data_IF_953718820302
#
_entry.id   IF_953718820302
#
_cell.length_a   1.000
_cell.length_b   1.000
_cell.length_c   1.000
_cell.angle_alpha   90.00
_cell.angle_beta   90.00
_cell.angle_gamma   90.00
#
_symmetry.space_group_name_H-M   'P 1'
#
loop_
_entity.id
_entity.type
_entity.pdbx_description
1 polymer ?
#
# COMPACT_ATOMS: atom_id res chain seq x y z
N UNK A 1 5.85 -21.56 -18.32
CA UNK A 1 4.99 -21.68 -16.79
C UNK A 1 5.43 -20.76 -15.89
N UNK A 2 4.68 -19.83 -15.23
CA UNK A 2 5.38 -19.38 -14.16
C UNK A 2 4.45 -19.33 -12.98
N UNK A 3 5.02 -19.96 -11.53
CA UNK A 3 4.81 -20.42 -10.50
C UNK A 3 5.27 -19.77 -9.71
N UNK A 4 4.70 -19.48 -8.79
CA UNK A 4 4.80 -18.39 -7.44
C UNK A 4 4.75 -18.96 -6.18
N UNK A 5 5.20 -19.47 -5.17
CA UNK A 5 5.46 -20.40 -3.96
C UNK A 5 5.35 -19.16 -2.54
N UNK A 6 4.19 -19.01 -1.64
CA UNK A 6 4.58 -18.09 -0.45
C UNK A 6 4.58 -19.01 0.20
N UNK A 7 5.59 -19.25 0.93
CA UNK A 7 5.62 -20.15 2.34
C UNK A 7 5.43 -19.39 3.68
N UNK A 8 4.28 -19.91 4.26
CA UNK A 8 3.62 -18.90 5.08
C UNK A 8 3.35 -20.04 6.47
N UNK A 9 4.44 -19.80 7.33
CA UNK A 9 4.41 -21.02 8.62
C UNK A 9 3.40 -20.12 9.28
N UNK A 10 2.68 -21.09 10.72
CA UNK A 10 2.12 -20.59 11.65
C UNK A 10 2.79 -20.32 12.79
N UNK A 11 3.68 -20.37 12.93
CA UNK A 11 4.96 -20.46 13.74
C UNK A 11 6.11 -19.34 13.86
N UNK A 12 6.30 -18.29 14.14
CA UNK A 12 7.52 -17.10 14.41
C UNK A 12 7.84 -16.99 15.34
N UNK A 13 8.90 -16.72 15.97
CA UNK A 13 9.53 -16.01 16.97
C UNK A 13 10.04 -14.90 17.22
N UNK A 14 10.53 -13.69 16.73
CA UNK A 14 9.87 -12.41 16.64
C UNK A 14 8.84 -11.77 16.79
N UNK A 15 7.02 -11.89 15.90
CA UNK A 15 6.18 -11.59 16.01
C UNK A 15 5.28 -12.89 16.03
N UNK A 16 5.05 -13.21 17.49
CA UNK A 16 3.36 -14.35 17.46
C UNK A 16 2.38 -14.30 15.98
N UNK A 17 2.43 -15.61 15.22
CA UNK A 17 1.97 -15.62 14.18
C UNK A 17 1.51 -14.40 13.14
N UNK A 18 3.06 -14.15 12.91
CA UNK A 18 3.76 -12.84 11.91
C UNK A 18 3.01 -13.04 10.67
N UNK A 19 2.80 -14.21 10.16
CA UNK A 19 2.11 -13.86 8.60
C UNK A 19 0.62 -13.34 8.74
N UNK A 20 -0.28 -13.63 10.09
CA UNK A 20 -1.43 -13.01 10.34
C UNK A 20 -1.25 -11.99 10.84
N UNK A 21 -0.11 -11.07 11.42
CA UNK A 21 -0.65 -9.73 11.34
C UNK A 21 -0.69 -9.29 10.65
N UNK A 22 -1.46 -7.66 10.70
CA UNK A 22 -2.28 -6.55 9.63
C UNK A 22 -1.23 -5.60 9.35
N UNK A 23 -1.30 -5.30 8.37
CA UNK A 23 -0.47 -4.34 8.06
C UNK A 23 -2.14 -3.13 7.29
N UNK A 24 -2.19 -2.41 7.91
CA UNK A 24 -3.39 -1.14 7.70
C UNK A 24 -4.74 -2.38 6.84
N UNK A 25 -5.10 -2.49 8.59
CA UNK A 25 -6.13 -3.81 8.43
C UNK A 25 -5.59 -5.14 7.79
N UNK A 26 -5.19 -5.34 6.70
CA UNK A 26 -5.39 -6.49 5.86
C UNK A 26 -3.95 -7.30 6.54
N UNK A 27 -4.01 -9.02 6.60
CA UNK A 27 -3.34 -9.77 7.30
C UNK A 27 -2.12 -9.51 5.97
N UNK A 28 -0.72 -9.88 6.56
CA UNK A 28 0.72 -10.32 5.84
C UNK A 28 0.11 -11.47 4.49
N UNK A 29 -0.29 -12.34 5.26
CA UNK A 29 -0.31 -13.59 4.31
C UNK A 29 -1.53 -12.93 2.88
N UNK A 30 -2.71 -12.34 3.20
CA UNK A 30 -3.72 -11.95 2.06
C UNK A 30 -2.88 -10.66 1.19
N UNK A 31 -2.27 -9.79 1.75
CA UNK A 31 -1.33 -8.97 0.94
C UNK A 31 -0.66 -9.45 0.02
N UNK A 32 0.13 -10.62 0.70
CA UNK A 32 1.27 -11.17 -0.65
C UNK A 32 0.02 -11.82 -1.74
N UNK A 33 -0.72 -12.97 -1.33
CA UNK A 33 -1.73 -13.59 -2.41
C UNK A 33 -2.29 -12.74 -3.01
N UNK A 34 -3.14 -11.15 -2.61
CA UNK A 34 -3.53 -10.32 -3.77
C UNK A 34 -2.37 -9.23 -4.32
N UNK A 35 -1.53 -9.65 -4.16
CA UNK A 35 -0.20 -8.78 -5.19
C UNK A 35 0.31 -10.24 -5.77
N UNK A 36 0.30 -11.18 -5.65
CA UNK A 36 0.65 -12.21 -6.70
C UNK A 36 -0.80 -12.27 -7.29
N UNK A 37 -1.73 -12.31 -6.95
CA UNK A 37 -2.74 -12.41 -8.05
C UNK A 37 -2.86 -11.75 -9.24
N UNK A 38 -2.67 -10.41 -8.77
CA UNK A 38 -2.20 -9.35 -9.62
C UNK A 38 -1.31 -9.50 -10.67
N UNK A 39 -0.02 -10.55 -10.40
CA UNK A 39 0.96 -10.00 -11.39
C UNK A 39 0.48 -11.41 -12.16
N UNK A 40 1.78 -11.72 -13.30
CA UNK A 40 1.37 -12.26 -14.66
C UNK A 40 2.16 -13.61 -14.50
N UNK A 41 1.45 -14.24 -12.93
CA UNK A 41 2.02 -15.69 -12.35
C UNK A 41 0.94 -16.87 -13.15
N UNK A 42 0.86 -18.14 -13.62
CA UNK A 42 0.34 -19.00 -14.08
C UNK A 42 -0.48 -19.90 -12.56
N UNK A 43 0.07 -19.55 -11.33
CA UNK A 43 -0.11 -20.60 -10.41
C UNK A 43 0.77 -19.80 -9.08
N UNK A 44 0.03 -19.72 -7.91
CA UNK A 44 0.57 -19.38 -6.68
C UNK A 44 0.13 -20.45 -5.73
N UNK A 45 0.87 -21.12 -5.14
CA UNK A 45 1.07 -22.24 -4.30
C UNK A 45 1.10 -21.13 -3.16
N UNK A 46 0.19 -21.64 -2.09
CA UNK A 46 0.72 -21.38 -0.16
C UNK A 46 1.32 -22.25 0.18
N UNK A 47 2.29 -22.40 0.66
CA UNK A 47 2.89 -23.27 2.18
C UNK A 47 2.97 -23.24 2.97
N UNK A 48 2.09 -23.73 3.75
CA UNK A 48 1.43 -23.76 5.05
C UNK A 48 1.01 -24.59 6.23
N UNK A 49 1.34 -24.92 7.53
CA UNK A 49 0.47 -25.66 8.04
C UNK A 49 -0.58 -25.37 9.55
N UNK A 50 -0.81 -23.88 9.36
CA UNK A 50 -1.62 -23.20 9.82
C UNK A 50 -3.37 -23.06 9.30
N UNK A 51 -4.18 -23.32 10.08
CA UNK A 51 -5.83 -23.66 9.34
C UNK A 51 -5.77 -22.33 8.90
N UNK A 52 -6.05 -21.08 9.39
CA UNK A 52 -6.08 -19.75 9.32
C UNK A 52 -5.74 -19.19 7.99
N UNK A 53 -4.13 -19.70 7.94
CA UNK A 53 -3.63 -19.39 6.24
C UNK A 53 -3.95 -20.02 5.37
N UNK A 54 -4.78 -21.33 5.90
CA UNK A 54 -5.43 -22.25 4.77
C UNK A 54 -6.67 -21.68 4.42
N UNK A 55 -7.32 -20.95 5.22
CA UNK A 55 -8.94 -20.69 5.24
C UNK A 55 -8.89 -19.08 4.30
N UNK A 56 -7.31 -18.38 4.71
CA UNK A 56 -7.52 -17.10 4.09
C UNK A 56 -7.20 -17.50 2.24
N UNK A 57 -5.86 -18.70 1.94
CA UNK A 57 -5.90 -19.10 0.81
C UNK A 57 -6.65 -19.44 0.06
N UNK A 58 -7.99 -20.69 0.35
CA UNK A 58 -8.83 -21.03 0.39
C UNK A 58 -9.86 -19.92 -0.34
N UNK A 59 -9.95 -18.45 0.40
CA UNK A 59 -11.01 -16.98 0.08
C UNK A 59 -10.49 -16.81 -1.30
N UNK A 60 -9.31 -16.93 -1.35
CA UNK A 60 -8.73 -15.99 -2.55
C UNK A 60 -8.47 -17.37 -3.68
N UNK A 61 -9.03 -18.85 -3.56
CA UNK A 61 -8.95 -19.28 -4.68
C UNK A 61 -7.47 -19.73 -5.09
N UNK A 62 -6.71 -19.60 -4.20
CA UNK A 62 -4.85 -20.21 -4.48
C UNK A 62 -4.51 -21.48 -4.09
N UNK A 63 -3.66 -22.36 -4.97
CA UNK A 63 -3.33 -23.57 -4.26
C UNK A 63 -2.63 -23.44 -2.90
N UNK A 64 -3.36 -24.97 -2.39
CA UNK A 64 -2.61 -24.81 -0.94
C UNK A 64 -1.61 -26.35 -1.20
N UNK A 65 -0.84 -25.97 -0.60
CA UNK A 65 0.20 -27.49 -0.04
C UNK A 65 0.05 -27.08 1.48
N UNK A 66 0.08 -28.53 2.18
CA UNK A 66 0.32 -28.82 3.20
C UNK A 66 1.47 -29.27 4.01
N UNK A 67 2.05 -28.00 4.39
CA UNK A 67 3.53 -27.82 4.82
C UNK A 67 3.79 -28.98 5.59
N UNK A 68 4.94 -29.91 5.63
CA UNK A 68 5.18 -30.77 6.71
C UNK A 68 5.86 -30.03 7.75
N UNK A 69 5.65 -31.25 9.28
CA UNK A 69 6.09 -30.84 10.44
C UNK A 69 7.80 -30.72 10.26
N UNK A 70 8.13 -31.61 9.79
CA UNK A 70 9.81 -31.36 9.40
C UNK A 70 9.98 -29.52 8.18
N UNK A 71 9.46 -29.29 7.85
CA UNK A 71 9.75 -27.74 7.12
C UNK A 71 8.88 -26.74 7.75
N UNK A 72 8.28 -27.31 8.49
CA UNK A 72 7.54 -25.95 9.64
C UNK A 72 8.06 -25.27 10.76
N UNK A 73 9.51 -26.32 11.17
CA UNK A 73 10.48 -25.75 12.33
C UNK A 73 11.26 -24.18 11.90
N UNK A 74 11.64 -23.93 13.13
CA UNK A 74 12.63 -22.31 12.43
C UNK A 74 14.26 -22.28 11.92
N UNK A 75 14.58 -24.12 11.78
CA UNK A 75 15.80 -24.69 11.10
C UNK A 75 15.04 -24.60 10.07
N UNK A 76 14.63 -25.15 9.33
CA UNK A 76 14.35 -24.77 8.20
C UNK A 76 14.00 -24.11 7.21
N UNK A 77 14.98 -24.60 5.94
CA UNK A 77 14.96 -22.82 4.99
C UNK A 77 13.68 -22.75 3.70
N UNK A 78 14.04 -22.11 3.27
CA UNK A 78 13.03 -21.56 2.12
C UNK A 78 13.05 -22.39 1.16
N UNK A 79 14.21 -22.94 0.91
CA UNK A 79 14.44 -23.68 -0.19
C UNK A 79 14.03 -25.31 -0.13
N UNK A 80 14.20 -25.53 1.57
CA UNK A 80 13.51 -27.02 1.37
C UNK A 80 12.33 -27.27 1.32
N UNK A 81 11.27 -26.13 2.03
CA UNK A 81 10.02 -25.79 1.67
C UNK A 81 9.47 -25.70 0.00
N UNK A 82 10.33 -25.04 -0.98
CA UNK A 82 10.07 -25.21 -1.93
C UNK A 82 10.49 -26.46 -2.78
N UNK A 83 11.30 -27.39 -2.20
CA UNK A 83 11.56 -28.43 -2.92
C UNK A 83 10.27 -29.45 -2.51
N UNK A 84 9.95 -29.69 -1.08
CA UNK A 84 8.61 -29.95 -1.08
C UNK A 84 7.45 -29.94 -1.69
N UNK A 85 7.06 -28.35 -2.08
CA UNK A 85 6.38 -27.76 -3.20
C UNK A 85 6.55 -28.69 -4.30
N UNK A 86 7.48 -28.75 -5.16
CA UNK A 86 8.03 -29.05 -6.45
C UNK A 86 7.69 -30.79 -6.02
N UNK A 87 8.11 -31.72 -5.20
CA UNK A 87 7.38 -33.19 -4.95
C UNK A 87 6.38 -33.38 -4.94
N UNK A 88 5.19 -32.13 -4.55
CA UNK A 88 4.22 -32.40 -4.50
C UNK A 88 3.13 -32.33 -5.53
N UNK A 89 3.30 -31.59 -6.67
CA UNK A 89 2.82 -30.17 -7.68
C UNK A 89 3.68 -30.50 -8.99
N UNK A 90 5.05 -31.10 -8.71
CA UNK A 90 5.40 -30.82 -10.14
C UNK A 90 5.08 -32.19 -11.44
N UNK A 91 4.62 -33.21 -10.98
CA UNK A 91 3.21 -33.92 -11.55
C UNK A 91 2.17 -33.47 -12.59
N UNK A 92 1.72 -31.92 -11.94
CA UNK A 92 0.90 -31.49 -12.45
C UNK A 92 1.21 -30.37 -13.89
N UNK A 93 2.15 -30.54 -13.84
CA UNK A 93 3.03 -29.31 -14.72
C UNK A 93 3.32 -29.16 -16.30
N UNK A 94 2.50 -29.25 -17.24
CA UNK A 94 2.81 -29.84 -18.55
C UNK A 94 3.65 -28.70 -19.55
N UNK A 95 4.76 -28.20 -18.67
CA UNK A 95 5.58 -27.01 -19.65
C UNK A 95 6.93 -26.65 -18.89
N UNK A 96 7.73 -26.31 -19.80
CA UNK A 96 9.08 -25.94 -18.89
C UNK A 96 8.29 -24.55 -18.43
N UNK A 97 9.07 -24.63 -16.68
CA UNK A 97 8.91 -24.20 -15.33
C UNK A 97 9.44 -23.25 -14.42
N UNK A 98 9.33 -22.21 -14.79
CA UNK A 98 10.15 -20.99 -14.06
C UNK A 98 9.13 -20.79 -12.81
N UNK A 99 10.07 -21.26 -11.87
CA UNK A 99 9.44 -21.13 -10.18
C UNK A 99 10.00 -19.85 -9.47
N UNK A 100 9.37 -19.16 -8.96
CA UNK A 100 9.46 -18.20 -7.61
C UNK A 100 8.86 -18.10 -6.33
N UNK A 101 9.28 -17.56 -5.31
CA UNK A 101 8.78 -17.47 -4.27
C UNK A 101 9.00 -16.08 -3.58
N UNK A 102 7.81 -15.97 -2.63
CA UNK A 102 8.07 -14.26 -2.08
C UNK A 102 7.66 -14.64 -0.70
N UNK A 103 8.59 -13.76 0.09
CA UNK A 103 8.35 -14.10 1.41
C UNK A 103 7.25 -12.98 2.33
N UNK A 104 6.38 -13.54 2.69
CA UNK A 104 5.24 -12.65 3.63
C UNK A 104 5.62 -12.11 3.89
N UNK A 105 6.48 -11.76 4.40
CA UNK A 105 7.12 -10.25 5.17
C UNK A 105 7.35 -8.89 4.77
N UNK A 106 7.64 -9.23 3.18
CA UNK A 106 7.83 -8.20 2.45
C UNK A 106 6.28 -7.40 1.65
N UNK A 107 5.57 -6.78 2.66
CA UNK A 107 4.30 -6.28 2.83
C UNK A 107 3.89 -5.42 1.48
N UNK A 108 5.14 -4.85 1.17
CA UNK A 108 5.04 -3.53 -0.39
C UNK A 108 5.29 -3.95 -1.30
N UNK A 109 5.77 -5.26 -1.79
CA UNK A 109 6.08 -6.04 -2.72
C UNK A 109 4.96 -5.16 -4.10
N UNK A 110 5.60 -5.22 -5.05
CA UNK A 110 4.59 -4.81 -6.62
C UNK A 110 4.51 -5.95 -7.30
N UNK A 111 3.20 -5.91 -8.01
CA UNK A 111 2.88 -6.74 -8.97
C UNK A 111 4.19 -7.00 -10.40
N UNK A 112 4.53 -5.65 -10.22
CA UNK A 112 5.67 -5.73 -11.66
C UNK A 112 6.87 -5.82 -10.98
N UNK A 113 7.31 -5.90 -9.72
CA UNK A 113 8.51 -6.54 -9.52
C UNK A 113 8.85 -8.28 -9.58
N UNK A 114 7.22 -8.45 -9.36
CA UNK A 114 7.42 -9.92 -9.50
C UNK A 114 7.51 -10.85 -10.56
N UNK A 115 6.59 -9.99 -11.95
CA UNK A 115 6.73 -9.67 -12.88
C UNK A 115 8.28 -9.61 -13.91
N UNK A 116 9.06 -9.00 -13.61
CA UNK A 116 9.91 -8.13 -13.86
C UNK A 116 11.21 -9.24 -14.09
N UNK A 117 10.80 -10.50 -12.31
CA UNK A 117 11.92 -11.06 -11.50
C UNK A 117 11.47 -12.62 -12.65
N UNK A 118 10.03 -12.53 -13.29
CA UNK A 118 10.11 -13.95 -13.81
C UNK A 118 10.91 -13.94 -15.04
N UNK A 119 10.31 -12.52 -15.49
CA UNK A 119 10.97 -12.39 -17.32
C UNK A 119 12.72 -12.67 -17.34
N UNK A 120 13.46 -12.38 -16.35
CA UNK A 120 14.92 -12.77 -16.01
C UNK A 120 14.87 -14.01 -16.39
N UNK A 121 14.35 -14.72 -15.04
CA UNK A 121 14.53 -15.80 -15.01
C UNK A 121 13.49 -16.91 -16.08
N UNK A 122 12.84 -16.07 -16.57
CA UNK A 122 12.69 -17.48 -17.76
C UNK A 122 13.71 -17.48 -19.17
N UNK A 123 14.76 -16.02 -18.92
CA UNK A 123 16.12 -16.26 -20.02
C UNK A 123 17.00 -16.81 -19.01
N UNK A 124 16.76 -17.77 -18.08
CA UNK A 124 17.85 -18.43 -17.61
C UNK A 124 18.32 -17.91 -16.07
N UNK A 125 18.47 -16.31 -15.72
CA UNK A 125 18.99 -15.96 -14.63
C UNK A 125 18.44 -16.50 -13.40
N UNK A 126 19.02 -16.69 -12.02
CA UNK A 126 18.47 -15.92 -11.11
C UNK A 126 17.83 -15.05 -10.67
N UNK A 127 16.76 -14.63 -10.48
CA UNK A 127 16.27 -12.84 -10.45
C UNK A 127 16.19 -12.89 -8.84
N UNK A 128 16.51 -11.99 -8.33
CA UNK A 128 15.87 -11.14 -6.85
C UNK A 128 15.91 -9.91 -7.04
N UNK A 129 15.07 -9.56 -6.12
CA UNK A 129 14.45 -8.00 -6.00
C UNK A 129 15.44 -7.64 -5.00
N UNK A 130 16.13 -6.30 -5.40
CA UNK A 130 16.94 -5.51 -4.60
C UNK A 130 16.94 -4.21 -4.63
N UNK A 131 17.54 -3.07 -3.78
CA UNK A 131 17.58 -1.81 -3.45
C UNK A 131 19.40 -1.12 -4.20
N UNK A 132 19.22 -0.36 -4.41
CA UNK A 132 20.68 0.33 -4.41
C UNK A 132 21.24 0.53 -3.31
N UNK A 133 22.69 -0.11 -2.95
CA UNK A 133 22.99 -0.08 -1.30
C UNK A 133 24.40 0.86 -1.62
N UNK A 134 24.53 2.00 -0.70
CA UNK A 134 25.75 2.62 -0.59
C UNK A 134 26.19 2.57 1.15
N UNK A 135 25.89 1.61 1.76
CA UNK A 135 26.40 2.10 2.91
C UNK A 135 27.69 1.32 3.13
N UNK A 136 28.77 1.39 4.04
CA UNK A 136 30.20 0.79 4.19
C UNK A 136 29.47 -0.32 5.64
N UNK A 137 30.27 -1.31 5.29
CA UNK A 137 30.00 -2.64 6.08
C UNK A 137 31.31 -2.92 6.77
N UNK A 138 31.17 -3.27 8.36
CA UNK A 138 32.05 -3.84 9.02
C UNK A 138 31.73 -5.01 9.58
N UNK A 139 32.63 -6.11 9.06
CA UNK A 139 32.16 -7.35 10.19
C UNK A 139 32.89 -7.67 11.26
N UNK A 140 33.03 -8.29 11.90
CA UNK A 140 33.33 -9.00 13.20
C UNK A 140 33.57 -10.42 13.51
N UNK A 141 34.67 -10.88 12.77
CA UNK A 141 35.50 -12.49 12.82
C UNK A 141 35.97 -12.69 13.89
N UNK A 142 36.74 -11.77 14.29
CA UNK A 142 37.94 -11.89 15.57
C UNK A 142 38.24 -10.59 16.27
N UNK A 143 37.96 -9.38 14.80
CA UNK A 143 38.22 -7.83 14.68
C UNK A 143 37.58 -7.50 14.17
N UNK A 144 37.32 -5.83 14.23
CA UNK A 144 36.31 -5.39 12.80
C UNK A 144 36.89 -5.22 11.84
N UNK A 145 36.31 -5.56 10.91
CA UNK A 145 37.20 -5.67 9.48
C UNK A 145 36.04 -4.89 8.70
N UNK A 146 36.46 -4.19 7.73
CA UNK A 146 35.47 -3.57 6.38
C UNK A 146 35.25 -4.26 5.59
N UNK A 147 34.04 -4.22 5.02
CA UNK A 147 33.64 -5.38 4.18
C UNK A 147 33.23 -4.88 2.87
N UNK A 148 34.18 -5.58 2.21
CA UNK A 148 34.06 -4.06 0.25
C UNK A 148 34.75 -3.26 0.09
N UNK A 149 35.08 -2.46 1.16
CA UNK A 149 35.55 -1.09 1.15
C UNK A 149 37.00 -1.09 1.61
N UNK A 150 37.56 0.22 1.67
CA UNK A 150 38.91 0.18 1.90
C UNK A 150 38.84 0.06 3.53
N UNK A 151 39.75 -0.02 4.59
CA UNK A 151 39.96 0.50 5.82
C UNK A 151 40.68 2.53 6.57
N UNK A 152 41.62 2.26 5.44
CA UNK A 152 42.44 3.66 5.65
C UNK A 152 41.89 4.53 4.81
N UNK A 153 40.95 4.42 3.63
CA UNK A 153 40.08 5.87 3.49
C UNK A 153 38.47 5.58 2.88
N UNK A 154 38.03 6.56 3.16
CA UNK A 154 36.38 6.38 2.53
C UNK A 154 36.55 7.02 1.45
N UNK A 155 35.79 5.98 0.48
CA UNK A 155 35.70 6.55 -0.81
C UNK A 155 34.11 7.40 -0.75
N UNK A 156 33.92 8.60 -1.91
CA UNK A 156 33.00 8.94 -1.92
C UNK A 156 32.21 8.10 -2.59
N UNK A 157 30.47 8.60 -2.54
CA UNK A 157 29.96 7.97 -3.15
C UNK A 157 30.20 7.15 -5.02
N UNK A 158 29.84 8.55 -5.52
CA UNK A 158 30.31 7.96 -7.28
C UNK A 158 31.73 7.27 -7.42
N UNK A 159 32.26 7.02 -6.42
CA UNK A 159 33.82 6.71 -6.87
C UNK A 159 33.40 5.03 -6.19
N UNK A 160 32.70 4.74 -5.72
CA UNK A 160 32.02 3.11 -5.12
C UNK A 160 31.43 2.29 -6.60
N UNK A 161 31.95 1.28 -7.06
CA UNK A 161 30.86 0.72 -7.84
C UNK A 161 29.87 0.36 -7.44
N UNK A 162 28.68 -0.07 -8.23
CA UNK A 162 27.69 -0.14 -7.99
C UNK A 162 27.38 -1.60 -6.61
N UNK A 163 26.58 -1.33 -6.39
CA UNK A 163 26.25 -2.17 -5.01
C UNK A 163 25.06 -2.46 -4.86
N UNK A 164 24.27 -3.83 -4.30
CA UNK A 164 23.32 -3.82 -4.32
C UNK A 164 22.79 -3.99 -3.20
N UNK A 165 21.39 -4.32 -2.73
CA UNK A 165 21.63 -5.28 -1.22
C UNK A 165 20.10 -5.86 -1.14
N UNK A 166 19.64 -7.61 -1.52
CA UNK A 166 19.02 -7.95 -1.36
C UNK A 166 17.87 -7.39 -0.67
N UNK A 167 16.38 -7.63 -0.88
CA UNK A 167 15.46 -7.34 -0.09
C UNK A 167 14.36 -8.28 0.70
N UNK A 168 15.08 -9.50 0.54
CA UNK A 168 14.63 -10.80 0.71
C UNK A 168 13.33 -10.89 0.30
N UNK A 169 12.50 -9.91 -0.43
CA UNK A 169 10.83 -10.51 -0.97
C UNK A 169 10.61 -11.54 -2.10
N UNK A 170 11.41 -11.37 -3.33
CA UNK A 170 11.20 -12.02 -4.19
C UNK A 170 12.46 -12.78 -4.45
N UNK A 171 12.60 -13.78 -5.26
CA UNK A 171 13.17 -14.82 -6.04
C UNK A 171 12.67 -15.79 -7.00
N UNK A 172 13.28 -15.44 -7.93
CA UNK A 172 12.82 -16.27 -9.22
C UNK A 172 14.20 -17.17 -10.05
N UNK A 173 13.72 -18.58 -10.55
CA UNK A 173 14.73 -19.08 -11.55
C UNK A 173 14.15 -20.33 -11.99
N UNK A 174 15.04 -20.73 -12.97
CA UNK A 174 14.40 -21.88 -13.85
C UNK A 174 14.74 -23.26 -12.67
N UNK A 175 13.19 -23.82 -12.89
CA UNK A 175 13.07 -25.10 -12.69
C UNK A 175 14.39 -26.18 -12.47
N UNK A 176 14.54 -26.45 -13.66
CA UNK A 176 15.72 -27.60 -13.80
C UNK A 176 16.89 -27.21 -13.15
N UNK A 177 17.46 -25.86 -12.97
CA UNK A 177 18.53 -25.17 -12.75
C UNK A 177 18.60 -25.35 -10.89
N UNK A 178 17.19 -25.21 -10.44
CA UNK A 178 17.37 -25.23 -8.86
C UNK A 178 17.58 -27.26 -8.36
N UNK A 179 16.47 -27.63 -9.35
CA UNK A 179 16.43 -29.08 -8.90
C UNK A 179 17.97 -29.45 -8.24
N UNK A 180 18.80 -28.77 -9.58
CA UNK A 180 19.99 -30.17 -9.95
C UNK A 180 21.22 -28.67 -8.67
N UNK A 181 20.95 -27.59 -8.08
CA UNK A 181 21.58 -26.94 -7.21
C UNK A 181 20.74 -26.89 -5.69
N UNK A 182 19.44 -27.37 -5.84
CA UNK A 182 19.03 -26.49 -4.51
C UNK A 182 19.14 -25.60 -3.73
N UNK A 183 19.52 -24.43 -4.79
CA UNK A 183 19.39 -23.16 -3.69
C UNK A 183 19.16 -22.15 -5.02
N UNK A 184 18.73 -21.03 -4.60
CA UNK A 184 17.59 -19.70 -5.00
C UNK A 184 18.89 -19.08 -6.12
N UNK A 185 20.23 -18.83 -5.69
CA UNK A 185 21.24 -18.22 -6.78
C UNK A 185 21.86 -20.05 -7.74
N UNK A 186 20.92 -20.43 -8.41
CA UNK A 186 21.24 -21.61 -8.91
C UNK A 186 21.47 -21.23 -10.60
N UNK A 187 21.75 -20.30 -11.17
CA UNK A 187 21.89 -19.91 -12.36
C UNK A 187 22.94 -18.14 -12.14
N UNK A 188 23.20 -17.35 -13.31
CA UNK A 188 24.30 -16.34 -13.51
C UNK A 188 22.66 -14.97 -12.34
N UNK A 189 23.33 -14.22 -11.78
CA UNK A 189 21.73 -13.67 -10.86
C UNK A 189 21.47 -12.56 -11.34
N UNK A 190 20.48 -11.69 -11.67
CA UNK A 190 20.19 -10.64 -11.42
C UNK A 190 18.92 -10.02 -10.87
N UNK A 191 20.07 -8.49 -10.27
CA UNK A 191 19.16 -8.32 -9.49
C UNK A 191 17.85 -7.23 -9.44
N UNK A 192 16.94 -6.99 -9.75
CA UNK A 192 15.95 -6.32 -9.74
C UNK A 192 15.77 -5.47 -8.89
N UNK A 193 16.33 -4.16 -9.24
CA UNK A 193 16.04 -2.87 -8.78
C UNK A 193 14.64 -2.25 -8.29
N UNK A 194 14.58 -2.16 -7.11
CA UNK A 194 12.72 -1.48 -6.78
C UNK A 194 13.20 -0.62 -5.82
N UNK A 195 11.96 0.35 -5.45
CA UNK A 195 12.04 1.45 -5.20
C UNK A 195 12.35 0.95 -3.63
N UNK A 196 13.41 1.72 -2.21
CA UNK A 196 13.71 1.64 -0.60
C UNK A 196 12.56 1.36 -0.17
N UNK A 197 11.34 1.78 -0.35
CA UNK A 197 9.93 1.90 0.50
C UNK A 197 9.48 0.38 0.28
N UNK A 198 9.46 -0.36 -0.62
CA UNK A 198 8.87 -1.46 -1.03
C UNK A 198 9.69 -2.58 -0.79
N UNK A 199 11.24 -2.28 -0.21
CA UNK A 199 12.09 -3.40 0.45
C UNK A 199 12.36 -3.58 1.84
N UNK A 200 11.00 -3.07 2.68
CA UNK A 200 10.68 -3.07 3.77
C UNK A 200 10.13 -4.29 4.17
N UNK A 201 11.09 -5.07 5.29
CA UNK A 201 10.55 -6.24 5.52
C UNK A 201 10.23 -6.03 6.87
N UNK A 202 9.19 -6.95 7.10
CA UNK A 202 9.01 -6.73 9.28
C UNK A 202 9.15 -8.34 9.85
N UNK A 203 10.24 -7.76 10.52
CA UNK A 203 10.75 -8.73 11.23
C UNK A 203 10.58 -9.02 12.71
N UNK A 204 10.38 -7.46 13.61
CA UNK A 204 9.97 -7.39 14.47
C UNK A 204 8.76 -6.29 14.43
N UNK A 205 8.48 -5.99 15.94
CA UNK A 205 7.44 -5.42 16.00
C UNK A 205 7.29 -3.69 16.04
N UNK A 206 9.16 -3.23 15.84
CA UNK A 206 9.03 -1.75 15.03
C UNK A 206 9.06 -1.76 13.23
N UNK A 207 9.44 -2.97 13.12
CA UNK A 207 9.05 -2.90 11.70
C UNK A 207 7.86 -3.06 11.50
N UNK A 208 6.56 -3.84 12.29
CA UNK A 208 5.24 -3.93 12.39
C UNK A 208 4.76 -2.64 12.29
N UNK A 209 5.26 -1.73 13.28
CA UNK A 209 4.59 -0.51 13.35
C UNK A 209 4.86 0.67 12.29
N UNK A 210 6.38 0.84 11.61
CA UNK A 210 6.49 1.52 10.51
C UNK A 210 5.89 0.93 9.19
N UNK A 211 5.65 -0.12 9.38
CA UNK A 211 4.78 -0.66 8.23
C UNK A 211 3.70 -0.08 7.95
N UNK A 212 2.90 -0.38 9.51
CA UNK A 212 1.45 0.34 9.35
C UNK A 212 1.28 1.75 9.14
N UNK A 213 2.48 3.09 9.29
CA UNK A 213 2.62 3.70 9.46
C UNK A 213 2.88 4.48 8.08
N UNK A 214 3.83 3.69 7.20
CA UNK A 214 3.96 3.88 5.39
C UNK A 214 3.01 3.22 4.88
N UNK A 215 2.14 1.88 4.98
CA UNK A 215 0.46 1.58 4.40
C UNK A 215 0.11 2.70 4.33
N UNK A 216 -0.47 3.76 5.10
CA UNK A 216 -1.61 4.88 5.70
C UNK A 216 -1.26 5.45 4.38
N UNK A 217 0.27 5.47 4.08
CA UNK A 217 0.76 6.92 3.01
C UNK A 217 0.93 6.48 1.32
N UNK A 218 1.48 4.40 1.67
CA UNK A 218 1.96 4.10 0.63
C UNK A 218 0.67 3.38 -0.04
N UNK A 219 0.11 3.33 0.54
CA UNK A 219 -1.55 2.33 -0.07
C UNK A 219 -2.69 3.08 -0.47
N UNK A 220 -2.93 4.63 0.13
CA UNK A 220 -3.66 5.12 -0.11
C UNK A 220 -3.12 5.99 -1.68
N UNK A 221 -2.32 5.86 -2.18
CA UNK A 221 -1.52 6.57 -3.27
C UNK A 221 -1.84 5.78 -4.29
N UNK A 222 -1.56 4.19 -3.88
CA UNK A 222 -1.79 3.17 -4.83
C UNK A 222 -3.07 2.73 -5.00
N UNK A 223 -4.21 2.98 -3.99
CA UNK A 223 -5.61 2.10 -4.22
C UNK A 223 -6.36 2.94 -5.19
N UNK A 224 -6.06 2.33 -6.57
CA UNK A 224 -6.87 2.89 -7.51
C UNK A 224 -8.64 2.93 -6.82
N UNK A 225 -9.10 3.85 -7.00
CA UNK A 225 -10.79 4.57 -6.55
C UNK A 225 -11.83 3.71 -7.10
N UNK A 226 -11.09 2.82 -8.05
CA UNK A 226 -11.74 1.78 -9.16
C UNK A 226 -12.43 0.98 -8.76
N UNK A 227 -11.80 0.23 -7.11
CA UNK A 227 -12.20 -0.71 -6.33
C UNK A 227 -13.39 -0.26 -5.64
N UNK A 228 -13.37 0.95 -5.65
CA UNK A 228 -14.79 1.21 -5.01
C UNK A 228 -16.04 1.94 -5.43
N UNK A 229 -17.28 2.18 -5.03
CA UNK A 229 -17.91 2.36 -6.21
C UNK A 229 -18.29 3.80 -6.05
N UNK A 230 -18.25 4.64 -7.33
CA UNK A 230 -18.08 5.84 -7.59
C UNK A 230 -19.21 6.60 -6.78
N UNK A 231 -18.85 7.69 -6.12
CA UNK A 231 -19.85 7.68 -5.26
C UNK A 231 -20.59 9.13 -6.03
N UNK A 232 -22.29 9.40 -5.63
CA UNK A 232 -22.96 10.46 -6.39
C UNK A 232 -22.53 11.84 -5.98
N UNK A 233 -22.59 11.96 -4.50
CA UNK A 233 -21.72 13.02 -3.40
C UNK A 233 -20.62 13.02 -3.03
N UNK A 234 -19.74 13.67 -3.23
CA UNK A 234 -18.67 14.42 -1.92
C UNK A 234 -18.80 15.08 -1.32
N UNK A 235 -19.11 14.88 -0.17
CA UNK A 235 -18.69 15.71 0.96
C UNK A 235 -17.57 16.25 1.48
N UNK A 236 -17.56 17.88 1.67
CA UNK A 236 -15.82 18.34 1.97
C UNK A 236 -16.21 18.85 3.03
N UNK A 237 -15.16 19.05 4.13
CA UNK A 237 -15.26 20.26 5.02
C UNK A 237 -14.68 21.19 3.89
N UNK A 238 -14.25 22.76 5.14
CA UNK A 238 -13.71 23.85 4.13
C UNK A 238 -12.69 24.60 5.10
N UNK A 239 -12.49 24.42 6.09
CA UNK A 239 -11.32 25.05 7.17
C UNK A 239 -10.50 23.56 7.17
N UNK A 240 -9.07 23.46 6.77
CA UNK A 240 -8.25 22.54 6.56
C UNK A 240 -8.15 21.62 5.99
N UNK A 241 -9.15 21.58 4.99
CA UNK A 241 -10.00 20.50 3.84
C UNK A 241 -9.89 21.57 2.68
N UNK A 242 -10.49 22.47 1.99
CA UNK A 242 -10.17 23.57 1.09
C UNK A 242 -9.48 24.63 1.58
N UNK A 243 -8.77 25.14 2.39
CA UNK A 243 -8.24 26.05 3.14
C UNK A 243 -6.97 25.20 3.76
N UNK A 244 -6.06 26.22 4.25
CA UNK A 244 -4.97 25.46 4.73
C UNK A 244 -5.38 25.63 6.35
N UNK A 245 -6.05 26.03 7.01
CA UNK A 245 -6.53 25.84 8.52
C UNK A 245 -6.29 27.41 9.31
N UNK A 246 -5.65 27.89 8.47
CA UNK A 246 -5.37 29.37 9.09
C UNK A 246 -6.19 30.28 8.50
N UNK A 247 -6.38 31.05 9.25
CA UNK A 247 -7.58 32.58 8.92
C UNK A 247 -6.27 33.85 9.44
N UNK A 248 -6.46 34.35 8.32
CA UNK A 248 -6.40 35.86 8.36
C UNK A 248 -6.93 36.95 9.13
N UNK A 249 -7.01 37.68 9.90
CA UNK A 249 -7.63 38.44 10.65
C UNK A 249 -7.01 40.10 10.58
N UNK A 250 -7.69 41.04 10.71
CA UNK A 250 -7.24 42.38 9.96
C UNK A 250 -7.91 43.28 11.77
N UNK A 251 -7.87 44.09 12.09
CA UNK A 251 -7.61 45.32 12.97
C UNK A 251 -9.08 45.45 12.74
N UNK A 252 -10.17 45.27 12.21
CA UNK A 252 -11.47 45.55 11.80
C UNK A 252 -12.45 44.47 11.73
N UNK A 253 -11.63 43.24 12.26
CA UNK A 253 -12.41 42.06 12.58
C UNK A 253 -12.63 41.38 11.60
N UNK A 254 -12.04 41.45 10.12
CA UNK A 254 -12.23 41.01 9.00
C UNK A 254 -11.45 40.18 8.69
N UNK A 255 -11.74 38.74 8.29
CA UNK A 255 -11.07 37.50 8.07
C UNK A 255 -10.58 37.18 6.45
N UNK A 256 -9.77 36.68 6.44
CA UNK A 256 -9.36 35.81 4.75
C UNK A 256 -8.59 34.75 5.22
N UNK A 257 -8.92 33.98 4.18
CA UNK A 257 -8.10 32.64 3.72
C UNK A 257 -7.64 32.40 2.74
N UNK A 258 -6.93 31.31 2.71
CA UNK A 258 -6.12 31.24 1.34
C UNK A 258 -6.79 29.73 0.46
N UNK A 259 -7.44 29.92 -0.26
CA UNK A 259 -8.06 28.60 -1.10
C UNK A 259 -7.06 28.18 -2.64
N UNK A 260 -7.10 27.04 -2.60
CA UNK A 260 -6.56 26.35 -4.02
C UNK A 260 -7.42 26.74 -5.30
N UNK A 261 -6.87 26.74 -6.29
CA UNK A 261 -7.54 26.85 -8.00
C UNK A 261 -8.19 25.51 -8.46
N UNK A 262 -6.57 24.88 -7.87
CA UNK A 262 -6.64 23.14 -8.27
C UNK A 262 -8.16 22.43 -7.98
N UNK A 263 -8.93 23.04 -6.63
CA UNK A 263 -10.10 22.03 -6.70
C UNK A 263 -11.05 23.13 -7.07
N UNK A 264 -11.53 24.03 -7.49
CA UNK A 264 -12.25 24.35 -8.89
C UNK A 264 -12.67 24.00 -9.88
N UNK A 265 -11.36 23.55 -10.44
CA UNK A 265 -11.02 23.10 -11.60
C UNK A 265 -11.15 20.84 -11.53
N UNK A 266 -10.66 20.69 -10.10
CA UNK A 266 -11.50 19.50 -10.02
C UNK A 266 -12.87 19.08 -9.65
N UNK A 267 -13.00 20.06 -9.48
CA UNK A 267 -15.02 19.98 -9.47
C UNK A 267 -15.46 19.69 -10.37
N UNK A 268 -14.83 20.92 -11.33
CA UNK A 268 -15.28 20.53 -13.02
C UNK A 268 -14.97 19.05 -13.83
N UNK A 269 -14.17 18.35 -13.03
CA UNK A 269 -13.96 17.21 -13.83
C UNK A 269 -14.91 16.16 -12.60
N UNK A 270 -15.05 16.13 -11.36
CA UNK A 270 -15.73 15.49 -10.76
C UNK A 270 -17.22 15.76 -11.58
N UNK A 271 -17.81 16.61 -12.04
CA UNK A 271 -18.91 16.54 -12.06
C UNK A 271 -19.23 16.23 -13.58
N UNK A 272 -18.21 15.85 -14.33
CA UNK A 272 -17.87 15.34 -15.57
C UNK A 272 -18.02 13.48 -15.79
N UNK A 273 -18.03 13.06 -14.44
CA UNK A 273 -17.98 11.75 -13.85
C UNK A 273 -19.27 11.27 -13.22
N UNK A 274 -20.42 12.42 -13.14
CA UNK A 274 -21.24 12.53 -12.35
C UNK A 274 -21.43 13.05 -11.21
N UNK A 275 -20.56 13.20 -10.72
CA UNK A 275 -19.90 13.20 -9.04
C UNK A 275 -20.47 14.48 -8.73
N UNK A 276 -21.72 14.97 -7.52
CA UNK A 276 -21.48 16.52 -7.26
C UNK A 276 -20.68 16.84 -5.66
N UNK A 277 -19.80 17.97 -5.86
CA UNK A 277 -19.66 18.18 -4.70
C UNK A 277 -20.11 19.41 -3.72
N UNK A 278 -20.51 18.85 -2.65
CA UNK A 278 -21.32 19.91 -1.52
C UNK A 278 -20.13 20.25 -0.70
N UNK A 279 -20.02 21.60 -0.36
CA UNK A 279 -19.38 22.00 1.18
C UNK A 279 -20.25 21.62 2.31
N UNK A 280 -19.80 21.08 3.41
CA UNK A 280 -20.52 20.87 4.94
C UNK A 280 -19.55 21.33 5.88
N UNK A 281 -19.39 22.33 6.22
CA UNK A 281 -18.91 23.29 7.34
C UNK A 281 -19.64 23.67 8.72
N UNK A 282 -19.46 23.54 9.76
CA UNK A 282 -19.89 24.28 11.21
C UNK A 282 -19.03 25.63 11.38
N UNK A 283 -18.39 26.01 9.90
CA UNK A 283 -18.34 27.64 9.78
C UNK A 283 -19.03 28.73 9.57
N UNK A 284 -19.42 29.90 10.38
CA UNK A 284 -20.36 30.80 9.79
C UNK A 284 -20.16 31.71 8.65
N UNK A 285 -18.79 32.06 8.32
CA UNK A 285 -18.29 33.20 7.82
C UNK A 285 -18.70 33.34 6.40
N UNK A 286 -19.24 34.20 5.84
CA UNK A 286 -19.60 34.52 4.35
C UNK A 286 -18.54 34.05 3.68
N UNK A 287 -17.37 34.09 3.47
CA UNK A 287 -16.55 33.71 3.27
C UNK A 287 -16.32 32.18 2.21
N UNK A 288 -17.09 31.84 2.68
CA UNK A 288 -17.29 30.26 2.86
C UNK A 288 -18.50 30.26 1.61
N UNK A 289 -19.55 30.82 1.84
CA UNK A 289 -20.59 31.10 0.67
C UNK A 289 -19.91 31.78 -0.79
N UNK A 290 -19.26 32.64 -0.20
CA UNK A 290 -18.72 33.14 -1.46
C UNK A 290 -17.68 32.49 -2.74
N UNK A 291 -17.05 31.79 -1.81
CA UNK A 291 -16.35 30.58 -2.47
C UNK A 291 -16.78 29.48 -2.92
N UNK A 292 -17.87 29.13 -2.58
CA UNK A 292 -19.06 27.51 -2.88
C UNK A 292 -19.62 28.31 -4.48
N UNK A 293 -20.46 29.89 -4.42
CA UNK A 293 -20.63 30.37 -5.41
C UNK A 293 -19.71 30.34 -6.50
N UNK A 294 -18.62 30.75 -6.10
CA UNK A 294 -17.22 30.63 -7.14
C UNK A 294 -17.51 29.71 -8.05
N UNK A 295 -17.34 28.80 -6.93
CA UNK A 295 -17.17 27.53 -7.49
C UNK A 295 -18.53 26.01 -7.93
N UNK A 296 -19.12 27.43 -8.07
CA UNK A 296 -20.50 26.53 -8.50
C UNK A 296 -20.86 25.28 -7.64
N UNK A 297 -20.70 24.88 -6.76
CA UNK A 297 -21.19 24.14 -5.98
C UNK A 297 -21.80 24.53 -4.23
N UNK A 298 -22.83 23.52 -4.04
CA UNK A 298 -23.93 24.14 -2.77
C UNK A 298 -22.84 23.73 -1.80
N UNK A 299 -23.47 24.72 -0.38
CA UNK A 299 -22.60 24.90 0.69
C UNK A 299 -23.35 24.82 1.62
N UNK A 300 -23.24 23.70 2.84
CA UNK A 300 -24.20 23.99 4.43
C UNK A 300 -23.08 24.32 4.99
N UNK A 301 -23.85 25.43 5.43
CA UNK A 301 -22.68 26.04 6.30
C UNK A 301 -23.50 27.02 7.51
N UNK A 302 -22.59 26.82 8.62
CA UNK A 302 -22.96 27.04 10.09
C UNK A 302 -23.53 26.12 10.85
N UNK A 303 -22.88 24.75 10.52
CA UNK A 303 -24.31 23.29 11.05
C UNK A 303 -23.53 23.04 12.32
N UNK A 304 -24.79 22.43 13.42
CA UNK A 304 -24.27 22.43 14.64
C UNK A 304 -24.17 20.65 14.65
N UNK A 305 -24.56 19.85 13.81
CA UNK A 305 -23.99 18.61 13.57
C UNK A 305 -24.11 18.25 11.48
N UNK A 306 -23.07 17.84 11.23
CA UNK A 306 -22.65 17.78 10.00
C UNK A 306 -23.31 16.41 9.47
N UNK A 307 -23.30 15.29 10.23
CA UNK A 307 -23.96 14.32 9.78
C UNK A 307 -25.36 14.47 9.80
N UNK A 308 -26.59 14.94 10.76
CA UNK A 308 -27.45 15.35 10.54
C UNK A 308 -28.13 16.14 9.27
N UNK A 309 -27.00 17.28 9.33
CA UNK A 309 -27.28 18.35 7.84
C UNK A 309 -27.45 17.35 6.49
N UNK A 310 -26.30 16.32 6.42
CA UNK A 310 -25.82 15.40 5.50
C UNK A 310 -26.71 14.23 4.93
N UNK A 311 -27.36 13.71 6.46
CA UNK A 311 -28.43 13.01 6.65
C UNK A 311 -29.24 13.45 5.77
N UNK A 312 -30.10 14.38 6.17
CA UNK A 312 -31.40 15.51 5.80
C UNK A 312 -31.36 15.65 4.15
N UNK A 313 -29.88 16.21 3.59
CA UNK A 313 -29.77 16.38 2.03
C UNK A 313 -29.90 15.68 1.29
N UNK A 314 -29.18 14.10 1.53
CA UNK A 314 -29.20 13.13 1.23
C UNK A 314 -30.37 12.49 0.76
N UNK A 315 -31.32 12.35 1.74
CA UNK A 315 -32.69 11.75 2.08
C UNK A 315 -33.53 12.25 1.70
N UNK A 316 -34.06 13.59 1.04
CA UNK A 316 -34.53 14.78 0.35
C UNK A 316 -34.07 14.35 -1.06
N UNK A 317 -33.07 13.80 -1.45
CA UNK A 317 -32.89 13.10 -3.03
C UNK A 317 -32.51 12.05 -3.21
N UNK A 318 -33.59 11.11 -1.98
CA UNK A 318 -33.49 9.94 -2.42
C UNK A 318 -32.29 9.12 -2.58
N UNK A 319 -31.37 9.63 -1.72
CA UNK A 319 -29.73 8.95 -1.98
C UNK A 319 -29.54 8.08 -0.27
N UNK A 320 -28.56 7.80 -0.26
CA UNK A 320 -28.24 7.11 1.15
C UNK A 320 -26.91 7.44 1.55
N UNK A 321 -25.98 6.89 2.92
CA UNK A 321 -24.81 6.95 2.95
C UNK A 321 -23.93 6.04 1.92
N UNK A 322 -24.44 5.17 1.42
CA UNK A 322 -23.42 4.40 0.53
C UNK A 322 -23.45 5.00 -0.86
N UNK A 323 -23.89 6.28 -1.30
CA UNK A 323 -23.52 7.52 -2.38
C UNK A 323 -22.61 8.32 -1.75
N UNK A 324 -22.61 8.29 -0.74
CA UNK A 324 -21.66 9.22 0.12
C UNK A 324 -19.94 9.16 -0.16
N UNK A 325 -19.53 9.53 -0.52
CA UNK A 325 -17.68 10.05 0.19
C UNK A 325 -17.54 11.40 0.92
N UNK A 326 -16.69 11.10 1.81
CA UNK A 326 -16.42 12.51 2.92
C UNK A 326 -15.07 12.85 3.21
N UNK A 327 -15.10 14.15 2.95
CA UNK A 327 -13.58 14.52 3.21
C UNK A 327 -13.59 15.23 4.45
N UNK A 328 -12.85 15.28 5.18
CA UNK A 328 -12.69 15.69 6.63
C UNK A 328 -11.52 15.67 7.28
N UNK A 329 -11.02 16.92 7.98
CA UNK A 329 -9.59 16.92 8.78
C UNK A 329 -9.65 17.07 10.29
N UNK A 330 -10.66 17.55 10.92
CA UNK A 330 -10.86 17.62 12.26
C UNK A 330 -11.75 16.86 13.06
N UNK A 331 -11.71 16.69 14.44
CA UNK A 331 -12.96 15.74 15.16
C UNK A 331 -14.05 15.88 14.96
N UNK A 332 -14.84 17.39 14.50
CA UNK A 332 -15.91 17.62 13.97
C UNK A 332 -16.76 16.69 12.96
N UNK A 333 -15.63 15.85 12.19
CA UNK A 333 -15.57 15.26 11.19
C UNK A 333 -16.04 13.36 11.52
N UNK A 334 -15.14 13.10 12.07
CA UNK A 334 -15.62 11.73 12.49
C UNK A 334 -16.20 10.74 12.79
N UNK A 335 -17.89 11.69 13.03
CA UNK A 335 -19.09 11.07 12.64
C UNK A 335 -19.32 10.76 11.00
N UNK A 336 -19.11 11.96 10.44
CA UNK A 336 -19.25 11.73 8.65
C UNK A 336 -18.29 10.60 8.37
N UNK A 337 -17.05 10.85 8.59
CA UNK A 337 -16.12 9.74 8.23
C UNK A 337 -16.95 8.56 8.77
N UNK A 338 -17.15 8.14 9.82
CA UNK A 338 -17.82 6.82 9.79
C UNK A 338 -18.55 6.16 8.96
N UNK A 339 -19.54 7.26 9.19
CA UNK A 339 -20.85 6.71 7.86
C UNK A 339 -20.93 6.34 6.65
N UNK A 340 -19.79 7.89 5.89
CA UNK A 340 -19.51 7.38 4.50
C UNK A 340 -19.06 6.35 4.01
N UNK A 341 -19.36 5.95 2.47
CA UNK A 341 -18.81 4.74 2.10
C UNK A 341 -17.24 4.72 1.70
N UNK A 342 -16.71 5.87 1.56
CA UNK A 342 -15.34 6.23 1.56
C UNK A 342 -14.71 7.54 2.04
N UNK A 343 -13.91 7.88 2.92
CA UNK A 343 -13.51 8.78 3.20
C UNK A 343 -11.95 9.41 3.52
N UNK A 344 -11.94 10.91 3.34
CA UNK A 344 -10.44 11.09 3.05
C UNK A 344 -10.15 12.04 4.17
N UNK A 345 -9.02 12.20 4.14
CA UNK A 345 -8.54 13.49 4.84
C UNK A 345 -6.67 14.39 4.17
N UNK A 346 -6.85 15.14 4.44
CA UNK A 346 -5.32 15.84 4.61
C UNK A 346 -4.46 14.94 4.99
N UNK A 347 -2.93 15.26 4.65
CA UNK A 347 -1.72 14.65 5.23
C UNK A 347 -1.80 15.32 6.83
N UNK A 348 -2.33 16.43 6.85
CA UNK A 348 -2.15 16.90 8.40
C UNK A 348 -2.93 17.32 9.25
N UNK A 349 -4.39 16.17 9.12
CA UNK A 349 -5.04 16.11 9.50
C UNK A 349 -4.89 15.69 10.91
N UNK A 350 -5.92 15.99 12.12
CA UNK A 350 -5.82 15.83 13.51
C UNK A 350 -5.78 14.23 13.45
N UNK A 351 -4.80 13.91 15.00
CA UNK A 351 -4.65 12.33 14.72
C UNK A 351 -5.71 11.35 14.56
N UNK A 352 -6.76 12.07 15.40
CA UNK A 352 -8.06 11.08 15.46
C UNK A 352 -8.48 11.01 14.29
N UNK A 353 -8.49 12.16 13.13
CA UNK A 353 -9.15 11.83 11.60
C UNK A 353 -8.23 10.49 10.81
N UNK A 354 -7.15 11.35 11.53
CA UNK A 354 -5.87 10.77 10.27
C UNK A 354 -5.84 8.78 10.54
N UNK A 355 -5.98 8.64 12.11
CA UNK A 355 -6.29 7.46 11.98
C UNK A 355 -7.88 6.55 11.76
N UNK A 356 -8.74 7.12 11.62
CA UNK A 356 -9.89 6.73 11.27
C UNK A 356 -10.26 6.93 9.68
N UNK A 357 -9.96 7.97 9.29
CA UNK A 357 -10.01 7.60 7.39
C UNK A 357 -9.66 6.61 6.68
N UNK A 358 -10.12 6.62 5.65
CA UNK A 358 -10.06 5.18 4.89
C UNK A 358 -8.94 5.51 3.92
N UNK A 359 -8.80 6.81 3.20
CA UNK A 359 -7.82 7.56 3.03
C UNK A 359 -7.05 8.33 3.28
N UNK A 360 -5.70 8.35 3.82
CA UNK A 360 -4.91 9.71 3.62
C UNK A 360 -4.49 10.32 2.44
N UNK A 361 -4.86 11.53 2.20
CA UNK A 361 -4.23 12.22 0.85
C UNK A 361 -3.06 12.84 0.80
N UNK A 362 -2.08 12.40 0.20
CA UNK A 362 -0.56 12.95 -0.25
C UNK A 362 -0.72 14.54 -0.07
N UNK A 363 -1.25 14.92 -0.06
CA UNK A 363 -1.84 16.65 0.24
C UNK A 363 -2.05 17.24 1.33
N UNK A 364 -1.32 18.45 1.76
CA UNK A 364 -2.38 19.05 3.30
C UNK A 364 -3.66 19.79 2.85
N UNK A 365 -4.23 20.13 3.78
CA UNK A 365 -5.25 20.85 3.62
C UNK A 365 -5.09 22.20 2.96
N UNK A 366 -5.95 23.48 1.86
CA UNK A 366 -5.79 23.86 1.11
C UNK A 366 -4.95 24.02 -0.19
N UNK A 367 -3.96 22.42 -0.30
CA UNK A 367 -3.38 22.19 -1.34
C UNK A 367 -3.36 21.08 -2.54
N UNK A 368 -5.26 21.03 -2.54
CA UNK A 368 -6.17 20.86 -3.64
C UNK A 368 -6.63 19.06 -3.84
N UNK A 369 -6.87 19.29 -2.71
CA UNK A 369 -7.34 17.84 -1.85
C UNK A 369 -8.29 17.12 -3.55
N UNK A 370 -9.28 17.82 -3.76
CA UNK A 370 -10.42 17.36 -4.62
C UNK A 370 -9.85 17.38 -5.72
N UNK A 371 -8.33 17.74 -6.00
CA UNK A 371 -7.70 17.32 -7.29
C UNK A 371 -7.10 16.21 -7.09
N UNK A 372 -6.28 15.43 -6.25
CA UNK A 372 -5.93 14.61 -6.13
C UNK A 372 -7.10 13.47 -6.24
N UNK A 373 -8.57 13.85 -5.52
CA UNK A 373 -9.37 12.55 -5.61
C UNK A 373 -9.67 12.50 -7.09
N UNK A 374 -9.65 13.62 -7.82
CA UNK A 374 -9.94 13.61 -9.50
C UNK A 374 -9.28 12.91 -10.05
N UNK A 375 -7.99 12.93 -9.84
CA UNK A 375 -7.03 12.48 -10.77
C UNK A 375 -6.56 11.16 -10.59
N UNK A 376 -6.80 10.54 -8.92
CA UNK A 376 -7.18 9.37 -8.78
C UNK A 376 -8.16 8.09 -9.52
N UNK A 377 -9.27 9.01 -9.30
CA UNK A 377 -10.69 8.45 -10.49
C UNK A 377 -10.57 8.52 -11.65
N UNK A 378 -9.54 9.16 -12.26
CA UNK A 378 -9.34 8.98 -13.78
C UNK A 378 -8.11 8.13 -13.97
N UNK A 379 -7.11 7.86 -13.20
CA UNK A 379 -6.18 7.03 -13.06
C UNK A 379 -6.78 5.40 -13.36
N UNK A 380 -7.74 5.14 -12.33
CA UNK A 380 -8.58 3.74 -12.74
C UNK A 380 -9.06 3.39 -13.86
N UNK A 381 -9.73 4.45 -14.56
CA UNK A 381 -10.85 4.53 -15.35
C UNK A 381 -9.47 4.16 -16.95
N UNK A 382 -8.46 3.81 -16.51
CA UNK A 382 -7.66 3.76 -18.13
C UNK A 382 -7.09 1.97 -17.62
#
# INVERSE_FOLDING_TARGET
MRILIIPARGGSKGIPRKNLQSVNGIPLIERAIKTARKSNVDQVIVSTDDLQIKEIASKHRVLIHNRSLKNSDDLSSTESVVLEVIENFESTWDFEVTLGFYQVTSAFVLPETINICFEYAEQGFSAFSAVEFHGFIWGNDKKWSPIGHPSDFRPRRQDVKQRVKETGAIYTFPLINFKEKKYRFCSEVMPVLVNPITSLEIDDVEDLKLSNLIASQFENVNLGLSDFNIPKIIFTDFDGCLTNDKVKVNMFGRESVIVNRKDGLAIKRLNKLGIKVVIATTETNKVVQVRAKKMKIECLSGLESKVDAISNYISDRNLTWSDVWYVGNDVNDLEAIEKSTLSFCPYDASPEVFNKADVVLSRKGGEGLLAEIASRLESGNK
#
